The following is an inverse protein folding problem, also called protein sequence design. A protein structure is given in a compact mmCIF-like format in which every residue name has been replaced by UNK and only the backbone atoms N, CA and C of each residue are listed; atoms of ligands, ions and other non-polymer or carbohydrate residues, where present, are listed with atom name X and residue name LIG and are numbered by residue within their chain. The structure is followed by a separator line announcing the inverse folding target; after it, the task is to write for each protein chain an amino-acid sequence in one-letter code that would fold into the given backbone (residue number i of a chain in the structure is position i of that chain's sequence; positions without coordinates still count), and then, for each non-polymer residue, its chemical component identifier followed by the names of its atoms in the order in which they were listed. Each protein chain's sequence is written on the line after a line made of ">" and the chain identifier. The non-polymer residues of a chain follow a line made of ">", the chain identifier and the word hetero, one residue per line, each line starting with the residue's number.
data_IF_099518967965
#
_entry.id   IF_099518967965
#
_cell.length_a   1.000
_cell.length_b   1.000
_cell.length_c   1.000
_cell.angle_alpha   90.00
_cell.angle_beta   90.00
_cell.angle_gamma   90.00
#
_symmetry.space_group_name_H-M   'P 1'
#
loop_
_entity.id
_entity.type
_entity.pdbx_description
1 polymer ?
#
# COMPACT_ATOMS: atom_id res chain seq x y z
N UNK A 1 -51.14 20.23 -23.80
CA UNK A 1 -50.53 21.01 -23.52
C UNK A 1 -49.39 19.60 -23.13
N UNK A 2 -48.71 19.51 -23.53
CA UNK A 2 -46.72 18.62 -23.22
C UNK A 2 -46.35 19.10 -21.87
N UNK A 3 -46.82 18.13 -20.83
CA UNK A 3 -46.16 17.88 -19.49
C UNK A 3 -44.53 18.45 -19.53
N UNK A 4 -44.02 19.33 -19.40
CA UNK A 4 -42.34 19.27 -19.09
C UNK A 4 -42.07 18.95 -17.03
N UNK A 5 -41.91 17.65 -17.61
CA UNK A 5 -40.64 17.20 -16.54
C UNK A 5 -39.40 17.64 -16.13
N UNK A 6 -39.23 18.09 -15.57
CA UNK A 6 -37.25 18.75 -15.36
C UNK A 6 -36.69 17.72 -14.82
N UNK A 7 -35.95 17.08 -15.78
CA UNK A 7 -34.95 16.07 -15.34
C UNK A 7 -33.98 16.60 -14.39
N UNK A 8 -34.30 16.16 -13.16
CA UNK A 8 -32.95 16.56 -12.09
C UNK A 8 -32.10 15.78 -12.61
N UNK A 9 -30.92 16.30 -13.19
CA UNK A 9 -29.95 15.87 -13.30
C UNK A 9 -29.48 14.80 -11.89
N UNK A 10 -29.02 13.65 -12.63
CA UNK A 10 -28.59 12.18 -11.38
C UNK A 10 -27.10 13.08 -11.62
N UNK A 11 -26.81 13.56 -9.85
CA UNK A 11 -25.63 14.03 -9.12
C UNK A 11 -25.18 12.59 -9.13
N UNK A 12 -24.36 11.73 -10.35
CA UNK A 12 -23.48 11.14 -10.25
C UNK A 12 -22.21 11.61 -8.93
N UNK A 13 -22.50 11.63 -7.41
CA UNK A 13 -21.37 12.05 -6.38
C UNK A 13 -20.54 10.92 -6.66
N UNK A 14 -19.21 11.20 -7.34
CA UNK A 14 -17.77 10.76 -8.14
C UNK A 14 -17.53 11.60 -6.48
N UNK A 15 -17.44 9.92 -5.25
CA UNK A 15 -16.51 10.80 -3.89
C UNK A 15 -14.96 11.05 -4.63
N UNK A 16 -14.34 12.42 -4.00
CA UNK A 16 -13.16 12.58 -4.89
C UNK A 16 -12.17 12.36 -4.16
N UNK A 17 -11.18 11.56 -5.06
CA UNK A 17 -9.45 11.20 -4.50
C UNK A 17 -9.41 11.90 -3.16
N UNK A 18 -9.41 10.94 -1.66
CA UNK A 18 -8.88 11.38 -0.99
C UNK A 18 -7.94 11.79 -0.51
N UNK A 19 -6.79 12.83 -0.06
CA UNK A 19 -6.17 13.37 0.24
C UNK A 19 -4.90 11.95 1.37
N UNK A 20 -5.91 11.29 2.22
CA UNK A 20 -5.54 10.21 2.92
C UNK A 20 -5.01 9.12 2.09
N UNK A 21 -5.94 8.94 1.43
CA UNK A 21 -5.50 7.76 -0.14
C UNK A 21 -4.42 7.90 -0.75
N UNK A 22 -4.13 9.22 -0.86
CA UNK A 22 -3.25 9.77 -2.09
C UNK A 22 -1.84 9.68 -0.64
N UNK A 23 -1.81 9.79 0.62
CA UNK A 23 -0.84 9.43 1.33
C UNK A 23 -0.89 8.26 1.00
N UNK A 24 -1.75 6.87 1.51
CA UNK A 24 -1.17 5.31 1.33
C UNK A 24 -0.54 5.04 0.32
N UNK A 25 -0.82 5.87 -0.83
CA UNK A 25 -0.19 5.16 -2.05
C UNK A 25 1.10 5.94 -2.58
N UNK A 26 1.65 6.81 -1.94
CA UNK A 26 2.78 7.77 -2.18
C UNK A 26 4.02 7.10 -1.15
N UNK A 27 3.40 6.67 0.55
CA UNK A 27 4.08 6.01 1.46
C UNK A 27 4.41 5.11 1.14
N UNK A 28 3.51 3.90 0.93
CA UNK A 28 3.72 2.69 0.41
C UNK A 28 4.66 2.49 -0.77
N UNK A 29 4.06 3.22 -1.70
CA UNK A 29 5.32 3.31 -3.06
C UNK A 29 6.86 3.49 -2.40
N UNK A 30 7.12 4.85 -1.44
CA UNK A 30 8.23 4.83 -1.24
C UNK A 30 8.84 4.35 0.01
N UNK A 31 7.76 3.40 1.01
CA UNK A 31 8.27 2.55 1.78
C UNK A 31 9.08 1.34 1.29
N UNK A 32 7.81 0.55 0.27
CA UNK A 32 8.44 -0.14 -0.50
C UNK A 32 9.58 -0.67 -1.76
N UNK A 33 10.45 0.69 -1.88
CA UNK A 33 11.11 0.73 -2.56
C UNK A 33 12.50 0.49 -1.05
N UNK A 34 12.39 1.54 0.24
CA UNK A 34 13.09 1.46 1.19
C UNK A 34 13.21 0.30 1.57
N UNK A 35 12.30 -0.60 1.76
CA UNK A 35 12.23 -2.64 1.86
C UNK A 35 12.98 -2.83 1.38
N UNK A 36 12.97 -3.12 0.14
CA UNK A 36 14.03 -3.70 -1.00
C UNK A 36 14.88 -3.37 -0.65
N UNK A 37 15.43 -2.21 -0.73
CA UNK A 37 17.17 -1.36 -0.80
C UNK A 37 17.41 -1.83 0.55
N UNK A 38 16.90 -1.71 1.86
CA UNK A 38 17.25 -2.50 3.08
C UNK A 38 17.73 -3.68 3.00
N UNK A 39 16.69 -4.85 2.45
CA UNK A 39 16.74 -5.95 3.12
C UNK A 39 17.69 -6.37 1.90
N UNK A 40 18.06 -6.14 0.67
CA UNK A 40 19.04 -6.60 0.17
C UNK A 40 20.59 -6.09 0.46
N UNK A 41 20.32 -4.71 1.59
CA UNK A 41 21.88 -4.27 2.23
C UNK A 41 21.84 -5.10 3.29
N UNK A 42 21.11 -5.72 4.17
CA UNK A 42 21.05 -6.80 5.40
C UNK A 42 21.24 -8.25 4.69
N UNK A 43 20.74 -8.80 3.62
CA UNK A 43 20.93 -9.94 3.49
C UNK A 43 22.18 -9.72 2.96
N UNK A 44 22.54 -8.79 1.47
CA UNK A 44 24.00 -9.15 1.02
C UNK A 44 24.96 -8.43 2.13
N UNK A 45 24.97 -7.48 3.22
CA UNK A 45 26.19 -7.48 4.11
C UNK A 45 26.41 -8.83 4.98
N UNK A 46 24.97 -9.97 5.31
CA UNK A 46 25.16 -10.58 6.41
C UNK A 46 25.99 -11.73 5.48
N UNK A 47 25.26 -12.42 3.86
CA UNK A 47 26.55 -12.86 3.54
C UNK A 47 27.70 -12.37 3.33
N UNK A 48 28.27 -11.02 2.81
CA UNK A 48 29.71 -10.48 2.47
C UNK A 48 30.62 -11.04 3.76
N UNK A 49 29.94 -10.97 5.18
CA UNK A 49 30.51 -10.53 6.54
C UNK A 49 30.87 -12.00 6.74
N UNK A 50 30.14 -13.01 6.19
CA UNK A 50 30.33 -14.56 6.73
C UNK A 50 30.48 -15.35 5.64
N UNK A 51 31.09 -14.67 4.64
CA UNK A 51 31.88 -15.57 3.66
C UNK A 51 30.84 -15.87 2.64
N UNK A 52 29.54 -16.01 2.63
CA UNK A 52 28.33 -16.83 2.03
C UNK A 52 27.53 -17.81 2.92
N UNK A 53 28.49 -18.25 3.82
CA UNK A 53 27.44 -18.85 5.36
C UNK A 53 26.47 -18.25 5.77
N UNK A 54 26.05 -17.59 5.83
CA UNK A 54 24.77 -16.46 5.98
C UNK A 54 24.30 -16.15 4.81
N UNK A 55 24.07 -17.09 3.63
CA UNK A 55 22.98 -17.24 2.83
C UNK A 55 22.07 -18.07 3.09
N UNK A 56 22.05 -18.91 4.07
CA UNK A 56 21.36 -20.13 4.80
C UNK A 56 20.31 -19.34 5.64
N UNK A 57 20.65 -18.18 6.40
CA UNK A 57 19.44 -17.12 6.62
C UNK A 57 19.14 -16.24 6.02
N UNK A 58 19.53 -16.19 4.54
CA UNK A 58 18.42 -15.66 3.34
C UNK A 58 17.05 -15.55 3.25
N UNK A 59 16.45 -16.60 3.90
CA UNK A 59 14.94 -16.73 3.57
C UNK A 59 14.29 -15.55 5.00
N UNK A 60 14.94 -15.49 6.04
CA UNK A 60 14.65 -14.83 7.25
C UNK A 60 14.97 -13.34 6.72
N UNK A 61 15.91 -12.87 5.99
CA UNK A 61 16.44 -11.53 5.85
C UNK A 61 16.26 -11.24 4.60
N UNK A 62 15.41 -12.22 3.84
CA UNK A 62 14.99 -11.44 2.52
C UNK A 62 13.50 -10.37 2.93
N UNK A 63 13.00 -10.98 3.95
CA UNK A 63 11.63 -11.01 3.98
C UNK A 63 11.00 -9.65 4.01
N UNK A 64 11.94 -8.50 4.55
CA UNK A 64 11.73 -7.10 4.13
C UNK A 64 11.68 -6.97 2.32
N UNK A 65 13.05 -7.13 1.78
CA UNK A 65 12.37 -7.08 0.41
C UNK A 65 11.07 -7.75 -0.11
N UNK A 66 10.75 -8.97 -0.18
CA UNK A 66 9.62 -9.58 -0.39
C UNK A 66 8.15 -8.96 0.10
N UNK A 67 8.29 -7.94 1.00
CA UNK A 67 7.32 -6.94 1.84
C UNK A 67 7.60 -5.89 0.68
N UNK A 68 8.81 -5.25 0.56
CA UNK A 68 8.77 -4.06 0.12
C UNK A 68 7.95 -4.05 -1.85
N UNK A 69 7.93 -5.27 -2.29
CA UNK A 69 7.98 -5.77 -3.28
C UNK A 69 6.15 -5.96 -3.26
N UNK A 70 5.46 -6.24 -2.65
CA UNK A 70 4.04 -6.07 -2.34
C UNK A 70 3.27 -4.62 -2.14
N UNK A 71 4.43 -4.04 -1.24
CA UNK A 71 4.22 -2.66 -1.23
C UNK A 71 4.26 -1.56 -2.37
N UNK A 72 5.17 -1.84 -3.37
CA UNK A 72 5.52 -1.12 -4.46
C UNK A 72 4.05 -1.79 -5.76
N UNK A 73 4.04 -3.00 -5.40
CA UNK A 73 2.53 -3.48 -6.45
C UNK A 73 1.27 -3.20 -6.19
N UNK A 74 1.09 -2.91 -4.76
CA UNK A 74 0.15 -2.24 -4.20
C UNK A 74 0.20 -0.69 -4.24
N UNK A 75 0.78 0.15 -3.96
CA UNK A 75 0.94 1.36 -4.60
C UNK A 75 0.61 1.91 -5.65
N UNK A 76 1.28 1.49 -6.78
CA UNK A 76 1.47 1.02 -8.36
C UNK A 76 -0.16 1.06 -8.51
N UNK A 77 -1.09 0.17 -7.88
CA UNK A 77 -2.51 0.18 -8.37
C UNK A 77 -3.36 1.29 -7.99
N UNK A 78 -3.21 1.97 -6.73
CA UNK A 78 -3.53 2.88 -6.32
C UNK A 78 -3.29 4.15 -6.75
N UNK A 79 -2.25 4.40 -7.22
CA UNK A 79 -1.62 5.39 -8.17
C UNK A 79 -2.13 5.28 -9.32
N UNK A 80 -2.77 4.11 -10.10
CA UNK A 80 -2.92 4.10 -11.81
C UNK A 80 -3.94 5.54 -11.91
N UNK A 81 -4.38 5.85 -13.20
CA UNK A 81 -5.17 6.82 -13.27
C UNK A 81 -6.57 6.05 -14.31
N UNK A 82 -7.77 5.85 -14.14
CA UNK A 82 -8.20 5.46 -12.97
C UNK A 82 -7.30 4.30 -11.88
N UNK A 83 -8.01 4.83 -10.84
CA UNK A 83 -6.76 3.79 -9.77
C UNK A 83 -7.78 2.57 -9.83
N UNK A 84 -7.09 1.47 -9.77
CA UNK A 84 -7.09 -0.18 -10.44
C UNK A 84 -7.93 -0.33 -8.80
N UNK A 85 -9.45 -1.51 -9.02
CA UNK A 85 -9.67 -2.61 -7.50
C UNK A 85 -8.82 -2.94 -7.04
N UNK A 86 -8.73 -2.81 -5.80
CA UNK A 86 -7.97 -3.03 -4.17
C UNK A 86 -8.58 -3.03 -3.21
N UNK A 87 -8.14 -3.80 -2.53
CA UNK A 87 -8.75 -3.84 -1.27
C UNK A 87 -7.65 -3.29 0.19
N UNK A 88 -8.08 -2.21 0.93
CA UNK A 88 -7.31 -2.09 2.28
C UNK A 88 -5.90 -3.52 2.57
N UNK A 89 -4.81 -3.39 2.60
CA UNK A 89 -4.20 -4.13 3.02
C UNK A 89 -3.30 -4.63 4.29
N UNK A 90 -4.63 -4.77 5.35
CA UNK A 90 -3.90 -4.98 7.01
C UNK A 90 -2.61 -5.37 7.07
N UNK A 91 -2.52 -6.66 5.86
CA UNK A 91 -1.76 -7.49 6.05
C UNK A 91 -0.35 -7.02 6.03
N UNK A 92 -0.38 -5.86 5.17
CA UNK A 92 0.50 -5.19 4.87
C UNK A 92 1.77 -4.33 5.83
N UNK A 93 0.50 -3.59 5.98
CA UNK A 93 0.71 -2.82 7.77
C UNK A 93 1.42 -3.30 8.98
N UNK A 94 0.47 -4.70 9.41
CA UNK A 94 1.15 -5.46 9.95
C UNK A 94 2.91 -6.08 9.92
N UNK A 95 2.61 -6.34 8.64
CA UNK A 95 3.96 -6.57 7.98
C UNK A 95 5.36 -5.94 8.20
N UNK A 96 4.68 -4.83 7.88
CA UNK A 96 5.70 -3.32 8.27
C UNK A 96 6.26 -2.95 9.53
N UNK A 97 5.35 -3.14 10.62
CA UNK A 97 5.50 -3.38 12.13
C UNK A 97 6.49 -4.12 12.12
N UNK A 98 6.12 -5.24 11.64
CA UNK A 98 6.94 -6.79 12.30
C UNK A 98 8.46 -6.54 11.83
N UNK A 99 8.88 -5.35 10.83
CA UNK A 99 10.01 -5.25 10.10
C UNK A 99 10.80 -4.61 11.32
N UNK A 100 10.33 -4.09 12.47
CA UNK A 100 11.14 -3.65 13.56
C UNK A 100 12.19 -4.49 14.32
N UNK A 101 11.55 -6.00 13.92
CA UNK A 101 12.56 -6.86 14.51
C UNK A 101 14.03 -7.92 13.33
N UNK A 102 14.24 -6.77 12.62
CA UNK A 102 14.90 -6.84 11.57
C UNK A 102 16.03 -5.46 11.68
N UNK A 103 15.09 -4.43 12.81
CA UNK A 103 16.10 -3.01 12.89
C UNK A 103 15.90 -2.05 11.59
N UNK A 104 14.53 -1.86 11.08
CA UNK A 104 13.91 -1.51 9.76
C UNK A 104 13.35 -0.55 10.76
N UNK A 105 13.68 0.75 11.13
CA UNK A 105 12.51 1.69 12.14
C UNK A 105 11.70 2.19 11.39
N UNK A 106 11.90 2.86 10.09
CA UNK A 106 10.95 3.49 9.14
C UNK A 106 9.68 2.98 8.75
N UNK A 107 9.80 1.55 8.64
CA UNK A 107 8.10 0.61 7.75
C UNK A 107 7.32 0.42 9.20
N UNK A 108 7.66 0.59 10.20
CA UNK A 108 6.55 0.22 11.52
C UNK A 108 5.87 1.86 11.62
N UNK A 109 6.26 2.85 11.39
CA UNK A 109 5.68 4.03 11.17
C UNK A 109 4.82 4.32 9.57
N UNK A 110 5.53 3.76 8.50
CA UNK A 110 4.39 3.64 7.52
C UNK A 110 3.07 2.47 7.41
N UNK A 111 3.41 1.78 8.16
CA UNK A 111 2.45 0.43 8.77
C UNK A 111 1.21 0.57 9.52
N UNK A 112 2.05 1.72 10.78
CA UNK A 112 0.91 2.34 11.68
C UNK A 112 -0.08 3.39 10.75
N UNK A 113 0.50 4.79 10.17
CA UNK A 113 0.08 5.47 9.45
C UNK A 113 -1.23 4.98 8.19
N UNK A 114 -0.61 3.74 7.68
CA UNK A 114 -1.43 2.87 6.42
C UNK A 114 -2.68 2.67 7.43
N UNK A 115 -2.43 1.65 8.40
CA UNK A 115 -3.72 1.45 9.10
C UNK A 115 -4.65 2.56 9.90
N UNK A 116 -4.02 3.43 10.41
CA UNK A 116 -5.04 4.24 10.68
C UNK A 116 -5.30 5.35 9.59
N UNK A 117 -4.81 5.41 8.32
CA UNK A 117 -5.42 5.84 7.13
C UNK A 117 -7.02 4.86 6.63
N UNK A 118 -6.34 3.87 6.43
CA UNK A 118 -7.65 2.46 6.21
C UNK A 118 -8.80 2.97 7.08
N UNK A 119 -8.69 3.63 8.57
CA UNK A 119 -9.93 3.52 8.88
C UNK A 119 -10.68 4.51 8.81
N UNK A 120 -9.99 5.29 7.97
CA UNK A 120 -10.84 7.12 7.71
C UNK A 120 -12.51 6.38 7.15
N UNK A 121 -13.09 7.19 7.04
CA UNK A 121 -14.64 7.07 6.18
C UNK A 121 -14.58 7.23 5.06
N UNK A 122 -14.06 8.13 4.64
CA UNK A 122 -13.45 8.88 3.40
C UNK A 122 -12.66 7.74 2.21
N UNK A 123 -11.88 7.43 2.83
CA UNK A 123 -10.70 6.47 2.39
C UNK A 123 -11.37 5.37 2.41
N UNK A 124 -12.33 4.68 3.48
CA UNK A 124 -13.24 3.55 2.95
C UNK A 124 -13.83 3.72 1.91
N UNK A 125 -14.66 4.76 1.66
CA UNK A 125 -15.72 5.12 0.55
C UNK A 125 -14.94 5.36 -0.66
N UNK A 126 -14.04 5.66 -0.74
CA UNK A 126 -13.40 5.73 -1.84
C UNK A 126 -12.89 4.30 -2.62
N UNK A 127 -12.20 3.42 -1.40
CA UNK A 127 -12.09 2.05 -1.63
C UNK A 127 -13.34 0.92 -2.14
N UNK A 128 -14.38 1.48 -1.36
CA UNK A 128 -15.83 0.72 -2.07
C UNK A 128 -15.94 1.44 -3.03
N UNK A 129 -15.66 2.16 -4.07
CA UNK A 129 -16.24 3.26 -5.11
C UNK A 129 -15.43 2.76 -6.03
N UNK A 130 -13.91 2.47 -6.05
CA UNK A 130 -12.78 1.54 -7.00
C UNK A 130 -13.29 0.23 -7.19
N UNK A 131 -13.53 -0.23 -6.29
CA UNK A 131 -13.82 -1.95 -6.10
C UNK A 131 -15.26 -1.73 -6.74
N UNK A 132 -16.31 -1.27 -6.45
CA UNK A 132 -17.69 -1.30 -7.02
C UNK A 132 -18.12 -1.04 -8.67
N UNK A 133 -16.67 -0.20 -9.30
CA UNK A 133 -16.22 0.17 -10.86
C UNK A 133 -15.72 -1.65 -11.75
N UNK A 134 -16.28 -2.51 -11.25
CA UNK A 134 -15.86 -4.24 -11.70
C UNK A 134 -16.67 -4.94 -11.74
N UNK A 135 -17.78 -4.62 -10.62
CA UNK A 135 -19.01 -5.37 -10.84
C UNK A 135 -20.27 -5.23 -12.25
N UNK A 136 -19.73 -4.66 -13.25
CA UNK A 136 -20.47 -4.63 -14.71
C UNK A 136 -19.98 -5.83 -15.61
#
# INVERSE_FOLDING_TARGET
>A
MSEYTPQIPAQSSSIDKPGMFTAISLMSMANGILNILYGLMLTGGIALVTLGIGLLCAPLTILPTVLGIFEVIYATKLMANPSKPVQPSIALGILEICCVLWGNLISPVVGILNLVFYNDDSVKAYFAQINSQTSD
#
